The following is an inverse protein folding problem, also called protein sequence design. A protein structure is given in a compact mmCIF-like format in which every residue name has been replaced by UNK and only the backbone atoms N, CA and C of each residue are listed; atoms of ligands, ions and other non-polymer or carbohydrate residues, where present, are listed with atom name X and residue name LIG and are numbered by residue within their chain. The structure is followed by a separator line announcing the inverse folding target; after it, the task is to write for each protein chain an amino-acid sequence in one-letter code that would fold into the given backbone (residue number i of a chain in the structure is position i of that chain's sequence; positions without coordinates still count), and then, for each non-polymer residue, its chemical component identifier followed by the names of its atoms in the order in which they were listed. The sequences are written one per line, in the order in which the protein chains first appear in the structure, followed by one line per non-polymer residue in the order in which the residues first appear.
data_IF_336125628486
#
_entry.id   IF_336125628486
#
_cell.length_a   1.000
_cell.length_b   1.000
_cell.length_c   1.000
_cell.angle_alpha   90.00
_cell.angle_beta   90.00
_cell.angle_gamma   90.00
#
_symmetry.space_group_name_H-M   'P 1'
#
loop_
_entity.id
_entity.type
_entity.pdbx_description
1 polymer ?
#
# COMPACT_ATOMS: atom_id res chain seq x y z
N UNK A 1 -13.82 -43.57 -123.51
CA UNK A 1 -14.98 -42.95 -123.69
C UNK A 1 -14.75 -41.74 -122.61
N UNK A 2 -14.41 -40.35 -123.38
CA UNK A 2 -14.33 -38.87 -123.04
C UNK A 2 -15.59 -38.42 -122.80
N UNK A 3 -15.82 -37.99 -121.30
CA UNK A 3 -17.21 -37.29 -121.30
C UNK A 3 -16.62 -35.97 -120.43
N UNK A 4 -16.85 -35.23 -121.36
CA UNK A 4 -16.36 -33.48 -120.87
C UNK A 4 -17.86 -32.75 -119.95
N UNK A 5 -17.62 -33.09 -118.70
CA UNK A 5 -18.54 -32.75 -117.92
C UNK A 5 -17.89 -31.32 -117.27
N UNK A 6 -17.98 -30.23 -118.73
CA UNK A 6 -17.91 -29.04 -118.16
C UNK A 6 -17.83 -28.15 -117.01
N UNK A 7 -17.10 -28.04 -116.16
CA UNK A 7 -17.35 -27.18 -114.81
C UNK A 7 -17.48 -26.12 -115.34
N UNK A 8 -18.40 -25.80 -115.25
CA UNK A 8 -19.00 -23.66 -115.06
C UNK A 8 -18.21 -23.40 -113.69
N UNK A 9 -16.97 -22.73 -114.49
CA UNK A 9 -15.88 -21.73 -114.00
C UNK A 9 -16.37 -21.07 -113.02
N UNK A 10 -17.59 -21.05 -111.84
CA UNK A 10 -17.97 -20.45 -110.97
C UNK A 10 -16.72 -19.35 -110.70
N UNK A 11 -15.70 -19.99 -110.19
CA UNK A 11 -14.19 -19.29 -110.18
C UNK A 11 -14.24 -18.33 -111.09
N UNK A 12 -14.27 -18.04 -112.18
CA UNK A 12 -13.99 -17.05 -113.01
C UNK A 12 -15.00 -15.60 -113.19
N UNK A 13 -16.28 -15.58 -112.46
CA UNK A 13 -17.20 -14.46 -112.65
C UNK A 13 -16.72 -12.93 -111.74
N UNK A 14 -16.40 -12.69 -112.43
CA UNK A 14 -16.06 -11.36 -111.48
C UNK A 14 -16.58 -10.42 -110.24
N UNK A 15 -17.96 -10.87 -110.77
CA UNK A 15 -19.01 -10.38 -109.51
C UNK A 15 -19.21 -10.87 -108.13
N UNK A 16 -18.94 -12.45 -108.75
CA UNK A 16 -18.78 -13.53 -107.51
C UNK A 16 -17.32 -13.55 -107.10
N UNK A 17 -16.54 -12.84 -107.11
CA UNK A 17 -15.14 -12.45 -106.75
C UNK A 17 -15.15 -11.53 -105.97
N UNK A 18 -15.86 -10.70 -106.54
CA UNK A 18 -15.63 -8.98 -105.91
C UNK A 18 -16.76 -9.56 -104.51
N UNK A 19 -18.00 -9.87 -104.81
CA UNK A 19 -18.79 -10.36 -103.61
C UNK A 19 -17.91 -11.01 -102.09
N UNK A 20 -17.05 -12.26 -102.59
CA UNK A 20 -16.35 -12.76 -101.36
C UNK A 20 -15.18 -11.83 -100.98
N UNK A 21 -14.48 -11.20 -101.97
CA UNK A 21 -13.58 -10.59 -101.36
C UNK A 21 -14.71 -9.18 -100.43
N UNK A 22 -15.44 -8.87 -101.05
CA UNK A 22 -16.40 -7.99 -99.83
C UNK A 22 -16.60 -8.58 -98.58
N UNK A 23 -17.48 -9.41 -98.42
CA UNK A 23 -17.53 -10.57 -97.53
C UNK A 23 -16.93 -10.92 -96.33
N UNK A 24 -15.19 -11.23 -96.85
CA UNK A 24 -14.17 -11.59 -96.57
C UNK A 24 -13.58 -9.87 -95.87
N UNK A 25 -13.54 -9.00 -96.35
CA UNK A 25 -13.26 -7.97 -95.51
C UNK A 25 -14.07 -7.40 -94.70
N UNK A 26 -15.77 -7.74 -94.83
CA UNK A 26 -16.50 -7.41 -94.01
C UNK A 26 -16.31 -7.97 -92.80
N UNK A 27 -16.12 -9.53 -93.10
CA UNK A 27 -15.65 -10.54 -92.11
C UNK A 27 -14.22 -9.69 -90.97
N UNK A 28 -13.48 -9.51 -91.64
CA UNK A 28 -12.01 -8.87 -91.26
C UNK A 28 -12.27 -7.28 -90.03
N UNK A 29 -13.49 -6.95 -90.54
CA UNK A 29 -13.58 -5.37 -90.24
C UNK A 29 -14.35 -5.83 -89.21
N UNK A 30 -15.26 -6.79 -88.81
CA UNK A 30 -16.18 -7.22 -87.73
C UNK A 30 -15.53 -8.00 -86.52
N UNK A 31 -14.45 -8.79 -87.24
CA UNK A 31 -13.48 -9.14 -86.57
C UNK A 31 -12.49 -8.15 -85.52
N UNK A 32 -11.80 -7.38 -86.19
CA UNK A 32 -11.39 -5.69 -85.86
C UNK A 32 -11.62 -5.26 -84.66
N UNK A 33 -13.45 -4.56 -85.00
CA UNK A 33 -14.12 -4.05 -84.09
C UNK A 33 -14.74 -4.94 -83.00
N UNK A 34 -14.67 -6.36 -82.69
CA UNK A 34 -14.67 -7.04 -82.04
C UNK A 34 -13.68 -6.70 -81.39
N UNK A 35 -12.30 -6.96 -81.58
CA UNK A 35 -11.35 -7.20 -80.71
C UNK A 35 -10.80 -5.60 -80.26
N UNK A 36 -11.32 -4.66 -80.52
CA UNK A 36 -11.43 -2.51 -80.25
C UNK A 36 -12.55 -3.18 -79.02
N UNK A 37 -13.41 -3.74 -79.22
CA UNK A 37 -14.62 -3.82 -78.26
C UNK A 37 -13.89 -4.16 -76.51
N UNK A 38 -13.56 -5.66 -77.16
CA UNK A 38 -12.49 -6.29 -75.67
C UNK A 38 -11.65 -5.73 -75.47
N UNK A 39 -10.53 -5.11 -76.40
CA UNK A 39 -9.86 -4.25 -75.32
C UNK A 39 -10.43 -2.84 -75.15
N UNK A 40 -11.71 -2.31 -74.91
CA UNK A 40 -12.00 -1.27 -74.85
C UNK A 40 -12.48 -1.64 -73.18
N UNK A 41 -13.70 -2.78 -73.30
CA UNK A 41 -13.52 -3.35 -72.06
C UNK A 41 -12.82 -3.63 -70.86
N UNK A 42 -11.69 -4.43 -71.61
CA UNK A 42 -10.33 -4.51 -70.67
C UNK A 42 -9.92 -3.86 -69.86
N UNK A 43 -9.74 -1.82 -71.01
CA UNK A 43 -9.32 -1.41 -70.53
C UNK A 43 -10.74 -0.63 -69.33
N UNK A 44 -12.15 -0.50 -69.57
CA UNK A 44 -12.78 -0.11 -68.73
C UNK A 44 -12.33 -0.92 -67.40
N UNK A 45 -12.45 -2.16 -67.44
CA UNK A 45 -12.61 -2.78 -66.06
C UNK A 45 -11.61 -2.71 -65.19
N UNK A 46 -9.92 -2.32 -65.95
CA UNK A 46 -8.90 -1.98 -65.14
C UNK A 46 -9.29 -0.37 -64.30
N UNK A 47 -10.04 0.66 -65.13
CA UNK A 47 -10.13 1.96 -64.63
C UNK A 47 -11.18 2.00 -63.53
N UNK A 48 -11.72 0.84 -63.62
CA UNK A 48 -12.92 0.77 -62.32
C UNK A 48 -12.21 0.22 -61.28
N UNK A 49 -11.40 -0.84 -61.42
CA UNK A 49 -10.75 -1.28 -60.16
C UNK A 49 -9.31 -0.48 -59.77
N UNK A 50 -9.26 0.74 -60.70
CA UNK A 50 -8.44 1.95 -59.96
C UNK A 50 -8.95 3.06 -59.60
N UNK A 51 -10.47 2.94 -59.91
CA UNK A 51 -11.23 4.28 -59.06
C UNK A 51 -11.43 3.47 -57.98
N UNK A 52 -12.33 2.42 -57.41
CA UNK A 52 -12.27 1.76 -56.58
C UNK A 52 -10.64 1.82 -55.18
N UNK A 53 -9.87 1.14 -55.77
CA UNK A 53 -8.70 1.57 -55.13
C UNK A 53 -8.50 2.99 -54.36
N UNK A 54 -8.47 3.90 -55.31
CA UNK A 54 -8.50 5.42 -55.33
C UNK A 54 -9.39 5.82 -53.96
N UNK A 55 -10.91 5.43 -54.42
CA UNK A 55 -11.63 5.54 -53.26
C UNK A 55 -11.61 4.92 -51.52
N UNK A 56 -10.75 3.74 -51.58
CA UNK A 56 -10.35 2.91 -51.01
C UNK A 56 -9.31 3.36 -50.07
N UNK A 57 -8.26 4.15 -50.68
CA UNK A 57 -7.20 5.02 -50.00
C UNK A 57 -7.67 6.20 -49.84
N UNK A 58 -8.57 6.99 -50.25
CA UNK A 58 -8.96 8.19 -50.14
C UNK A 58 -9.98 8.09 -48.87
N UNK A 59 -10.33 6.76 -48.74
CA UNK A 59 -11.51 6.66 -47.19
C UNK A 59 -10.24 6.30 -46.08
N UNK A 60 -8.91 5.64 -46.10
CA UNK A 60 -8.13 5.15 -45.04
C UNK A 60 -7.13 6.28 -45.04
N UNK A 61 -7.38 7.70 -46.00
CA UNK A 61 -6.42 8.21 -45.77
C UNK A 61 -7.21 9.36 -44.38
N UNK A 62 -8.61 9.25 -44.75
CA UNK A 62 -9.57 10.11 -43.84
C UNK A 62 -9.13 9.54 -42.38
N UNK A 63 -9.54 8.60 -42.95
CA UNK A 63 -9.99 7.55 -40.95
C UNK A 63 -8.13 8.32 -40.44
N UNK A 64 -7.07 8.12 -41.46
CA UNK A 64 -5.76 8.78 -40.23
C UNK A 64 -5.52 9.62 -40.12
N UNK A 65 -6.31 10.82 -40.60
CA UNK A 65 -6.26 11.67 -40.80
C UNK A 65 -7.08 12.83 -39.11
N UNK A 66 -8.09 11.89 -39.47
CA UNK A 66 -9.09 11.78 -37.97
C UNK A 66 -8.23 11.56 -36.98
N UNK A 67 -8.22 10.28 -36.61
CA UNK A 67 -7.27 9.81 -35.88
C UNK A 67 -5.89 10.56 -35.17
N UNK A 68 -4.91 11.15 -36.15
CA UNK A 68 -4.11 12.15 -35.79
C UNK A 68 -4.45 13.09 -34.89
N UNK A 69 -5.60 13.74 -35.51
CA UNK A 69 -6.53 15.14 -34.89
C UNK A 69 -7.18 14.66 -33.56
N UNK A 70 -7.47 13.64 -33.36
CA UNK A 70 -8.10 13.01 -31.93
C UNK A 70 -6.94 13.21 -30.71
N UNK A 71 -5.89 12.23 -31.72
CA UNK A 71 -4.46 12.04 -31.02
C UNK A 71 -3.84 13.32 -30.10
N UNK A 72 -3.44 13.96 -31.21
CA UNK A 72 -3.14 15.59 -31.12
C UNK A 72 -3.80 16.41 -30.38
N UNK A 73 -5.13 16.18 -29.99
CA UNK A 73 -5.94 17.34 -29.50
C UNK A 73 -5.93 16.54 -27.95
N UNK A 74 -6.10 15.24 -27.83
CA UNK A 74 -5.55 14.31 -26.58
C UNK A 74 -4.50 14.63 -25.75
N UNK A 75 -2.96 14.70 -27.12
CA UNK A 75 -1.88 15.22 -26.01
C UNK A 75 -2.09 16.82 -25.89
N UNK A 76 -2.63 17.60 -26.60
CA UNK A 76 -2.57 19.16 -26.16
C UNK A 76 -3.33 18.89 -24.36
N UNK A 77 -4.47 18.32 -24.58
CA UNK A 77 -5.54 18.07 -23.22
C UNK A 77 -4.22 17.75 -22.36
N UNK A 78 -3.68 16.97 -22.58
CA UNK A 78 -2.61 15.97 -20.91
C UNK A 78 -1.76 16.88 -21.24
N UNK A 79 -1.28 17.44 -21.81
CA UNK A 79 -0.06 18.73 -21.72
C UNK A 79 -0.25 19.71 -20.82
N UNK A 80 -1.69 20.42 -21.03
CA UNK A 80 -2.08 21.47 -20.01
C UNK A 80 -2.52 21.09 -19.05
N UNK A 81 -2.96 19.93 -18.54
CA UNK A 81 -3.55 19.40 -17.81
C UNK A 81 -2.24 19.30 -16.97
N UNK A 82 -1.26 18.61 -17.27
CA UNK A 82 -0.06 18.69 -16.95
C UNK A 82 0.89 19.82 -16.23
N UNK A 83 0.85 20.92 -16.85
CA UNK A 83 1.55 22.18 -16.72
C UNK A 83 0.42 22.34 -15.74
N UNK A 84 -0.89 22.58 -15.81
CA UNK A 84 -2.08 22.85 -14.89
C UNK A 84 -1.69 22.59 -13.34
N UNK A 85 -1.46 20.99 -13.02
CA UNK A 85 -0.81 20.14 -12.35
C UNK A 85 0.77 20.78 -11.55
N UNK A 86 1.39 20.85 -12.66
CA UNK A 86 2.99 21.50 -12.19
C UNK A 86 2.70 23.00 -11.49
N UNK A 87 1.72 23.70 -11.94
CA UNK A 87 1.24 24.97 -11.52
C UNK A 87 0.36 24.30 -10.46
N UNK A 88 -0.13 24.14 -10.00
CA UNK A 88 -1.14 23.80 -9.27
C UNK A 88 -0.30 23.35 -7.87
N UNK A 89 0.87 22.27 -8.46
CA UNK A 89 2.14 21.88 -7.62
C UNK A 89 3.07 22.96 -6.92
N UNK A 90 2.97 24.15 -7.58
CA UNK A 90 4.27 24.78 -7.78
C UNK A 90 3.28 26.19 -6.63
N UNK A 91 2.11 26.35 -6.73
CA UNK A 91 1.21 27.13 -5.95
C UNK A 91 1.01 26.51 -5.01
N UNK A 92 0.92 25.26 -4.50
CA UNK A 92 0.94 25.04 -3.48
C UNK A 92 1.79 24.96 -2.53
N UNK A 93 3.02 24.29 -3.41
CA UNK A 93 4.14 24.72 -2.17
C UNK A 93 4.81 25.72 -2.41
N UNK A 94 4.37 26.96 -3.11
CA UNK A 94 4.23 28.39 -2.54
C UNK A 94 3.37 29.95 -2.14
N UNK A 95 2.25 28.78 -2.21
CA UNK A 95 1.19 28.94 -1.49
C UNK A 95 1.11 28.19 -0.16
N UNK A 96 1.88 28.85 0.83
CA UNK A 96 1.56 28.89 2.59
C UNK A 96 0.44 29.35 2.92
N UNK A 97 -0.85 29.38 1.94
CA UNK A 97 -2.31 30.40 1.74
C UNK A 97 -3.08 29.06 2.42
N UNK A 98 -2.79 28.42 2.95
CA UNK A 98 -3.49 27.90 4.55
C UNK A 98 -2.72 28.90 5.37
N UNK A 99 -3.10 30.29 5.21
CA UNK A 99 -3.45 30.82 6.40
C UNK A 99 -3.62 30.13 7.54
N UNK A 100 -3.02 29.06 8.13
CA UNK A 100 -3.04 28.96 9.70
C UNK A 100 -2.67 30.60 9.83
N UNK A 101 -3.95 30.85 10.65
CA UNK A 101 -4.38 32.09 11.61
C UNK A 101 -4.31 30.94 12.56
N UNK A 102 -3.29 31.18 13.36
CA UNK A 102 -3.82 30.32 14.92
C UNK A 102 -4.84 31.27 15.56
N UNK A 103 -5.66 30.97 15.59
CA UNK A 103 -6.79 31.64 15.93
C UNK A 103 -6.86 31.28 17.81
N UNK A 104 -6.23 29.73 17.63
CA UNK A 104 -5.98 29.65 19.39
C UNK A 104 -4.44 28.54 18.70
N UNK A 105 -3.32 28.72 19.57
CA UNK A 105 -2.17 27.79 19.73
C UNK A 105 -2.71 27.18 19.81
N UNK A 106 -2.02 25.88 19.49
CA UNK A 106 -2.23 24.41 20.18
C UNK A 106 -1.43 24.38 22.02
N UNK A 107 -1.76 24.72 22.66
CA UNK A 107 -2.05 24.99 24.22
C UNK A 107 -1.59 23.38 24.29
N UNK A 108 -0.09 23.40 25.12
CA UNK A 108 0.50 22.08 25.81
C UNK A 108 -0.49 21.75 26.50
N UNK A 109 -1.33 20.32 27.04
CA UNK A 109 -2.46 20.16 27.75
C UNK A 109 -1.68 20.60 29.08
N UNK A 110 -2.70 21.51 29.74
CA UNK A 110 -2.20 21.79 31.46
C UNK A 110 -2.04 20.86 32.27
N UNK A 111 -2.81 19.38 31.91
CA UNK A 111 -3.01 19.04 32.93
C UNK A 111 -3.13 17.36 32.02
N UNK A 112 -1.31 16.48 32.51
CA UNK A 112 -1.48 15.27 32.03
C UNK A 112 -2.72 14.36 31.48
N UNK A 113 -2.83 13.96 30.00
CA UNK A 113 -3.61 13.54 29.35
C UNK A 113 -3.93 11.84 29.97
N UNK A 114 -2.92 11.54 30.56
CA UNK A 114 -2.33 9.94 30.72
C UNK A 114 -3.21 9.34 32.03
N UNK A 115 -3.69 8.46 31.76
CA UNK A 115 -4.36 7.74 32.90
C UNK A 115 -3.61 8.22 34.60
N UNK A 116 -4.44 8.36 35.78
CA UNK A 116 -4.24 9.38 37.09
C UNK A 116 -3.29 8.53 37.49
N UNK A 117 -1.84 9.19 37.27
CA UNK A 117 -0.45 8.80 37.79
C UNK A 117 -0.71 8.58 39.40
N UNK A 118 -1.54 9.08 40.05
CA UNK A 118 -1.29 8.86 41.25
C UNK A 118 -1.83 7.72 42.21
N UNK A 119 -3.12 7.37 41.18
CA UNK A 119 -4.03 6.13 41.53
C UNK A 119 -3.43 5.17 41.42
N UNK A 120 -2.52 5.03 40.09
CA UNK A 120 -1.80 3.94 39.71
C UNK A 120 -0.70 3.58 40.44
N UNK A 121 0.11 4.37 40.96
CA UNK A 121 1.23 4.12 41.55
C UNK A 121 0.81 3.88 43.00
N UNK A 122 0.09 4.30 43.74
CA UNK A 122 -0.59 3.88 45.01
C UNK A 122 -1.24 2.07 44.44
N UNK A 123 -1.89 1.79 43.45
CA UNK A 123 -2.60 0.81 43.20
C UNK A 123 -1.17 -0.68 43.44
N UNK A 124 -0.48 -0.24 42.37
CA UNK A 124 0.84 -0.89 42.43
C UNK A 124 1.64 -1.10 43.90
N UNK A 125 1.96 -0.24 44.60
CA UNK A 125 2.49 -0.14 46.55
C UNK A 125 1.56 -0.99 46.39
N UNK A 126 0.49 -1.05 46.98
CA UNK A 126 -0.92 -1.89 47.60
C UNK A 126 -0.27 -2.90 47.52
N UNK A 127 -0.60 -3.15 45.93
CA UNK A 127 -0.55 -4.60 45.09
C UNK A 127 1.19 -5.40 45.71
N UNK A 128 1.75 -4.57 45.38
CA UNK A 128 3.63 -5.04 45.54
C UNK A 128 3.45 -5.58 47.22
N UNK A 129 2.85 -4.52 48.43
CA UNK A 129 2.87 -5.06 49.58
C UNK A 129 1.94 -6.51 49.83
N UNK A 130 1.19 -6.43 49.52
CA UNK A 130 -0.11 -7.24 49.49
C UNK A 130 0.72 -8.67 48.94
N UNK A 131 0.83 -8.92 47.76
CA UNK A 131 2.32 -10.10 47.41
C UNK A 131 2.91 -10.28 48.08
N UNK A 132 4.00 -8.99 48.73
CA UNK A 132 4.83 -9.90 49.86
C UNK A 132 4.36 -10.08 51.06
N UNK A 133 3.29 -9.62 51.10
CA UNK A 133 2.50 -10.21 52.87
C UNK A 133 2.13 -11.96 52.03
N UNK A 134 1.48 -12.01 51.02
CA UNK A 134 1.12 -13.27 50.69
C UNK A 134 2.06 -14.27 50.73
N UNK A 135 3.36 -13.97 50.28
CA UNK A 135 4.71 -14.80 50.20
C UNK A 135 4.95 -14.66 51.42
N UNK A 136 5.10 -13.91 52.58
CA UNK A 136 5.62 -13.93 53.62
C UNK A 136 4.76 -14.78 54.58
N UNK A 137 3.33 -14.66 54.20
CA UNK A 137 2.61 -16.31 55.10
C UNK A 137 2.68 -17.42 54.56
N UNK A 138 2.66 -17.65 53.12
CA UNK A 138 2.96 -18.52 52.52
C UNK A 138 4.28 -19.95 52.61
N UNK A 139 5.33 -18.72 53.08
CA UNK A 139 6.43 -19.35 53.32
C UNK A 139 6.27 -19.25 55.47
N UNK A 140 5.47 -19.12 55.67
CA UNK A 140 5.34 -19.12 57.38
C UNK A 140 4.69 -20.23 57.13
N UNK A 141 3.71 -20.71 56.64
CA UNK A 141 2.62 -21.27 56.41
C UNK A 141 3.77 -22.93 55.84
N UNK A 142 4.15 -23.39 55.40
CA UNK A 142 5.39 -24.25 54.65
C UNK A 142 6.47 -24.60 55.46
N UNK A 143 6.81 -23.24 57.12
CA UNK A 143 7.89 -23.67 58.39
C UNK A 143 6.45 -23.18 59.28
N UNK A 144 5.57 -24.29 59.76
CA UNK A 144 5.45 -24.48 61.08
C UNK A 144 5.82 -24.12 62.12
N UNK A 145 6.60 -23.61 62.93
CA UNK A 145 6.91 -23.23 64.50
C UNK A 145 6.04 -23.24 65.32
N UNK A 146 6.67 -24.58 66.48
CA UNK A 146 5.84 -24.12 67.93
C UNK A 146 6.13 -23.44 68.82
N UNK A 147 5.67 -22.04 68.53
CA UNK A 147 6.05 -21.05 69.52
C UNK A 147 5.79 -21.04 70.96
N UNK A 148 4.61 -21.82 71.35
CA UNK A 148 4.51 -21.82 72.46
C UNK A 148 4.00 -23.33 73.33
N UNK A 149 4.59 -23.35 74.46
CA UNK A 149 4.52 -24.47 75.10
C UNK A 149 2.98 -25.69 75.03
N UNK A 150 1.82 -24.59 75.04
CA UNK A 150 0.84 -25.27 75.30
C UNK A 150 0.03 -25.52 73.88
N UNK A 151 0.48 -25.39 72.89
CA UNK A 151 0.57 -25.91 71.06
C UNK A 151 1.33 -27.22 70.99
N UNK A 152 2.13 -27.70 71.98
CA UNK A 152 3.04 -28.38 71.68
C UNK A 152 2.43 -29.51 72.82
N UNK A 153 1.78 -29.33 73.52
CA UNK A 153 1.30 -30.19 74.71
C UNK A 153 -0.31 -30.92 73.93
N UNK A 154 -0.85 -29.73 73.23
CA UNK A 154 -2.08 -30.18 72.40
C UNK A 154 -2.08 -31.05 71.41
N UNK A 155 -0.64 -30.57 70.85
CA UNK A 155 -0.62 -31.70 69.04
C UNK A 155 0.14 -32.28 69.36
N UNK A 156 0.68 -32.89 70.41
CA UNK A 156 1.77 -34.50 70.80
C UNK A 156 1.17 -35.38 72.04
N UNK A 157 -0.20 -34.46 72.82
CA UNK A 157 -0.67 -35.31 74.05
C UNK A 157 -0.03 -35.66 75.04
N UNK A 158 0.84 -35.18 75.12
CA UNK A 158 1.83 -35.77 76.29
C UNK A 158 2.08 -33.99 77.50
N UNK A 159 2.43 -34.26 78.66
CA UNK A 159 2.39 -33.39 79.24
C UNK A 159 3.60 -32.59 79.11
N UNK A 160 4.31 -31.24 79.10
CA UNK A 160 5.30 -30.53 79.07
C UNK A 160 5.84 -30.45 80.56
N UNK A 161 6.77 -31.30 80.45
CA UNK A 161 8.00 -31.02 81.93
C UNK A 161 8.47 -30.01 82.20
N UNK A 162 8.69 -28.96 81.53
CA UNK A 162 9.43 -27.97 81.07
C UNK A 162 10.02 -27.40 80.40
N UNK A 163 10.50 -26.17 80.40
CA UNK A 163 10.93 -25.30 79.37
C UNK A 163 12.24 -24.83 79.38
N UNK A 164 13.52 -24.96 78.52
CA UNK A 164 14.60 -24.56 78.59
C UNK A 164 14.63 -22.98 77.48
N UNK A 165 15.22 -21.77 78.37
CA UNK A 165 14.73 -20.54 77.46
C UNK A 165 15.75 -20.48 76.31
N UNK A 166 16.07 -20.42 75.47
CA UNK A 166 16.86 -20.02 74.39
C UNK A 166 17.98 -18.76 75.38
N UNK A 167 19.00 -19.05 75.23
CA UNK A 167 19.96 -18.16 75.67
C UNK A 167 20.62 -17.64 74.71
N UNK A 168 20.34 -16.81 73.99
CA UNK A 168 20.93 -15.72 72.57
C UNK A 168 22.67 -15.42 72.76
N UNK A 169 23.38 -15.70 72.26
CA UNK A 169 25.15 -15.43 71.92
C UNK A 169 24.86 -14.44 70.85
N UNK A 170 25.81 -13.10 71.64
CA UNK A 170 25.58 -11.75 71.64
C UNK A 170 26.06 -11.71 70.08
N UNK A 171 26.55 -12.67 69.28
CA UNK A 171 26.70 -12.59 67.82
C UNK A 171 25.30 -13.11 67.24
N UNK A 172 24.14 -13.61 67.71
CA UNK A 172 22.81 -14.47 67.10
C UNK A 172 22.12 -12.55 67.41
N UNK A 173 22.33 -12.10 68.86
CA UNK A 173 21.71 -10.91 68.93
C UNK A 173 21.99 -10.08 68.06
N UNK A 174 23.35 -9.64 67.63
CA UNK A 174 23.76 -8.56 66.55
C UNK A 174 22.66 -9.05 65.29
N UNK A 175 23.38 -10.11 65.12
CA UNK A 175 22.66 -10.94 63.52
C UNK A 175 21.47 -10.44 63.39
N UNK A 176 20.67 -10.70 64.32
CA UNK A 176 18.79 -10.61 64.49
C UNK A 176 18.43 -8.98 64.34
N UNK A 177 19.45 -7.62 65.16
CA UNK A 177 19.30 -6.60 65.15
C UNK A 177 19.55 -6.06 63.88
N UNK A 178 20.64 -6.62 63.37
CA UNK A 178 20.97 -6.24 61.29
C UNK A 178 19.95 -6.50 60.48
N UNK A 179 19.31 -7.92 61.08
CA UNK A 179 18.32 -8.46 59.60
C UNK A 179 16.76 -7.16 59.98
N UNK A 180 16.59 -6.93 61.42
CA UNK A 180 15.28 -6.09 61.58
C UNK A 180 15.77 -4.83 61.13
N UNK A 181 16.87 -4.08 61.38
CA UNK A 181 17.47 -2.68 61.11
C UNK A 181 17.38 -2.54 59.39
N UNK A 182 17.84 -3.99 58.83
CA UNK A 182 17.87 -3.74 57.32
C UNK A 182 16.24 -4.03 56.58
N UNK A 183 15.47 -4.71 57.04
CA UNK A 183 13.87 -4.58 56.72
C UNK A 183 13.15 -3.02 57.12
N UNK A 184 13.80 -2.77 58.31
CA UNK A 184 13.01 -1.24 58.64
C UNK A 184 13.79 -0.52 57.22
N UNK A 185 14.95 -0.44 56.97
CA UNK A 185 15.60 0.32 56.14
C UNK A 185 15.10 0.54 54.84
N UNK A 186 14.72 -0.33 54.14
CA UNK A 186 14.40 -1.12 53.10
C UNK A 186 13.11 -0.78 53.04
N UNK A 187 12.04 -0.88 53.57
CA UNK A 187 10.66 -0.26 54.09
C UNK A 187 10.28 1.19 54.03
N UNK A 188 11.64 1.46 54.84
CA UNK A 188 11.61 3.18 54.98
C UNK A 188 12.02 3.81 53.69
N UNK A 189 13.20 2.90 52.68
CA UNK A 189 13.73 3.38 51.94
C UNK A 189 12.61 3.74 50.65
N UNK A 190 11.64 2.37 50.27
CA UNK A 190 10.62 1.92 49.86
C UNK A 190 9.57 3.46 50.00
N UNK A 191 9.10 3.83 50.95
CA UNK A 191 8.20 5.09 51.46
C UNK A 191 8.87 6.10 51.08
N UNK A 192 10.48 5.89 51.23
CA UNK A 192 10.93 7.49 50.83
C UNK A 192 10.71 7.61 49.41
N UNK A 193 11.00 6.55 48.68
CA UNK A 193 10.88 6.64 46.96
C UNK A 193 9.83 6.34 46.80
N UNK A 194 8.61 6.12 46.81
CA UNK A 194 7.35 6.62 46.67
C UNK A 194 6.71 7.73 47.05
N UNK A 195 7.06 8.47 48.11
CA UNK A 195 6.97 9.36 48.85
C UNK A 195 7.63 10.83 47.56
N UNK A 196 9.43 10.77 47.45
CA UNK A 196 9.53 11.37 46.39
C UNK A 196 8.96 11.63 44.66
N UNK A 197 8.63 10.17 44.63
CA UNK A 197 7.94 10.10 43.07
C UNK A 197 6.37 11.19 43.16
N UNK A 198 5.46 10.89 44.17
CA UNK A 198 4.08 11.35 44.44
C UNK A 198 4.72 13.00 44.33
N UNK A 199 5.92 13.75 45.11
CA UNK A 199 5.69 15.33 45.23
C UNK A 199 6.68 15.46 43.96
N UNK A 200 7.43 14.63 42.91
CA UNK A 200 7.56 15.07 41.68
C UNK A 200 6.58 14.89 40.68
N UNK A 201 5.34 14.32 41.10
CA UNK A 201 3.90 14.48 39.93
C UNK A 201 3.77 15.82 40.59
N UNK A 202 3.69 16.07 41.88
CA UNK A 202 2.54 17.13 42.41
C UNK A 202 3.22 18.54 41.86
N UNK A 203 4.90 18.58 41.70
CA UNK A 203 5.49 19.61 41.53
C UNK A 203 5.70 19.80 40.21
N UNK A 204 5.25 19.08 39.04
CA UNK A 204 5.30 18.85 37.68
C UNK A 204 6.90 18.59 37.52
N UNK A 205 7.81 18.37 38.00
CA UNK A 205 9.07 18.56 37.82
C UNK A 205 9.86 17.50 36.91
N UNK A 206 9.88 17.84 35.44
CA UNK A 206 9.89 16.97 34.45
C UNK A 206 11.58 17.38 34.67
N UNK A 207 12.29 16.32 35.44
CA UNK A 207 13.53 16.08 35.41
C UNK A 207 14.12 15.71 34.54
N UNK A 208 13.57 14.71 33.40
CA UNK A 208 13.53 14.14 32.09
C UNK A 208 14.50 15.12 30.93
N UNK A 209 13.49 16.06 30.81
CA UNK A 209 13.88 17.08 29.96
C UNK A 209 15.08 18.09 30.13
N UNK A 210 15.59 18.24 32.11
CA UNK A 210 16.25 19.11 31.93
C UNK A 210 17.78 18.23 32.31
N UNK A 211 17.98 17.08 32.57
CA UNK A 211 19.05 16.35 32.32
C UNK A 211 19.32 15.79 30.90
N UNK A 212 18.42 15.96 30.01
CA UNK A 212 18.75 15.94 28.40
C UNK A 212 19.25 16.89 27.83
N UNK A 213 18.48 18.34 28.48
CA UNK A 213 19.43 19.12 28.19
C UNK A 213 20.74 19.35 28.99
N UNK A 214 20.97 19.27 30.04
CA UNK A 214 22.68 19.39 30.62
C UNK A 214 23.55 18.32 29.98
N UNK A 215 22.64 17.05 29.39
CA UNK A 215 23.53 16.17 28.81
C UNK A 215 23.49 16.29 27.01
N UNK A 216 23.31 17.26 26.28
CA UNK A 216 23.42 18.06 25.48
C UNK A 216 24.37 18.98 25.34
N UNK A 217 25.53 18.71 24.66
CA UNK A 217 26.45 19.54 24.59
C UNK A 217 26.18 20.25 23.53
N UNK A 218 26.19 21.58 23.58
CA UNK A 218 26.38 22.44 22.79
C UNK A 218 26.68 22.24 21.04
#
# INVERSE_FOLDING_TARGET
PQGDGSAYNVDKNPIYQQMRISMAQLEADVAAKKRLLSEYEAQVAELEGSIDKVLALEAERRDLMSDYEIAKKNHGVLESRLESAKLGRKADNSSDNVRFRVVDPPRAPTVPTGPNRVLYSSLILLAGLAVGFGIAFLMSQFRPTFDERQMLSDSLGLPVLGSVNMVWTSDQIRARKVRNVSFVLTLSGLLLTFGVVLALYQFNIELLPRLAQSLNLA
#
